data_IF_004755102368
#
_entry.id   IF_004755102368
#
_cell.length_a   1.000
_cell.length_b   1.000
_cell.length_c   1.000
_cell.angle_alpha   90.00
_cell.angle_beta   90.00
_cell.angle_gamma   90.00
#
_symmetry.space_group_name_H-M   'P 1'
#
loop_
_entity.id
_entity.type
_entity.pdbx_description
1 polymer ?
#
# COMPACT_ATOMS: atom_id res chain seq x y z
N UNK A 1 5.43 0.62 3.49
CA UNK A 1 3.78 0.80 3.08
C UNK A 1 3.62 1.56 1.64
N UNK A 2 3.40 1.39 0.42
CA UNK A 2 3.53 2.22 -0.03
C UNK A 2 1.95 1.83 -1.50
N UNK A 3 1.32 3.07 -1.92
CA UNK A 3 0.31 3.11 -3.02
C UNK A 3 0.75 3.63 -4.31
N UNK A 4 0.52 2.18 -5.19
CA UNK A 4 1.06 2.41 -6.32
C UNK A 4 0.22 3.24 -7.23
N UNK A 5 0.97 3.26 -8.47
CA UNK A 5 -0.40 4.38 -9.67
C UNK A 5 -1.37 3.28 -9.71
N UNK A 6 -2.61 3.87 -10.57
CA UNK A 6 -3.83 3.13 -10.72
C UNK A 6 -3.58 2.09 -11.58
N UNK A 7 -3.71 0.95 -11.43
CA UNK A 7 -3.70 -0.20 -12.83
C UNK A 7 -5.44 -0.27 -13.44
N UNK A 8 -4.99 -0.82 -14.79
CA UNK A 8 -6.13 -1.35 -14.92
C UNK A 8 -6.49 -2.66 -15.09
N UNK A 9 -7.48 -3.23 -15.20
CA UNK A 9 -7.62 -4.71 -15.30
C UNK A 9 -7.99 -4.97 -16.56
N UNK A 10 -6.96 -5.92 -17.20
CA UNK A 10 -6.94 -6.11 -18.52
C UNK A 10 -5.62 -7.22 -19.20
N UNK A 11 -5.62 -7.37 -20.01
CA UNK A 11 -4.46 -7.77 -20.89
C UNK A 11 -3.64 -6.58 -21.15
N UNK A 12 -3.25 -6.11 -20.31
CA UNK A 12 -2.47 -5.10 -20.51
C UNK A 12 -0.93 -4.81 -20.11
N UNK A 13 0.11 -4.29 -20.52
CA UNK A 13 1.25 -4.34 -20.14
C UNK A 13 2.30 -3.30 -21.30
N UNK A 14 3.12 -2.64 -20.63
CA UNK A 14 3.93 -1.29 -20.68
C UNK A 14 4.16 -1.64 -22.26
N UNK A 15 4.82 -2.81 -22.62
CA UNK A 15 5.34 -3.48 -23.38
C UNK A 15 4.96 -4.57 -24.53
N UNK A 16 3.25 -4.07 -24.17
CA UNK A 16 2.46 -5.33 -25.24
C UNK A 16 2.34 -6.47 -24.74
N UNK A 17 2.86 -7.08 -23.79
CA UNK A 17 3.55 -8.41 -23.30
C UNK A 17 2.84 -8.73 -21.89
N UNK A 18 2.43 -9.50 -21.78
CA UNK A 18 1.95 -10.27 -20.29
C UNK A 18 3.59 -11.09 -20.21
N UNK A 19 3.48 -11.47 -18.74
CA UNK A 19 4.44 -12.31 -18.04
C UNK A 19 4.39 -13.90 -18.90
N UNK A 20 3.31 -14.24 -19.43
CA UNK A 20 2.82 -15.30 -19.71
C UNK A 20 3.25 -15.30 -21.31
N UNK A 21 2.76 -16.01 -22.20
CA UNK A 21 2.99 -16.82 -23.32
C UNK A 21 1.60 -15.73 -24.15
N UNK A 22 1.30 -15.10 -23.51
CA UNK A 22 -0.02 -14.26 -24.27
C UNK A 22 0.31 -12.58 -24.67
N UNK A 23 0.41 -12.40 -25.81
CA UNK A 23 0.66 -10.90 -26.12
C UNK A 23 -0.93 -9.90 -25.48
N UNK A 24 -0.03 -8.64 -24.65
CA UNK A 24 -1.17 -7.98 -23.83
C UNK A 24 -1.62 -6.91 -25.18
N UNK A 25 -2.40 -6.49 -24.33
CA UNK A 25 -3.11 -4.97 -25.30
C UNK A 25 -2.07 -3.62 -24.69
N UNK A 26 -1.26 -2.96 -25.65
CA UNK A 26 -0.43 -2.09 -25.33
C UNK A 26 -2.01 -0.30 -25.16
N UNK A 27 -2.69 -0.40 -25.56
CA UNK A 27 -3.82 0.13 -25.84
C UNK A 27 -4.72 0.17 -24.92
N UNK A 28 -5.68 1.03 -24.55
CA UNK A 28 -6.70 1.71 -23.21
C UNK A 28 -8.12 1.24 -24.79
N UNK A 29 -8.41 -0.24 -24.74
CA UNK A 29 -9.37 -0.65 -25.51
C UNK A 29 -10.61 0.00 -24.79
N UNK A 30 -11.08 0.97 -23.81
CA UNK A 30 -11.91 1.44 -23.03
C UNK A 30 -12.40 0.19 -21.85
N UNK A 31 -11.22 -0.40 -20.96
CA UNK A 31 -11.38 -0.52 -19.73
C UNK A 31 -12.27 0.55 -19.01
N UNK A 32 -12.92 0.36 -18.23
CA UNK A 32 -13.87 1.15 -17.02
C UNK A 32 -13.28 0.73 -15.80
N UNK A 33 -12.69 -0.21 -15.31
CA UNK A 33 -12.26 -1.07 -14.32
C UNK A 33 -10.68 -0.38 -14.19
N UNK A 34 -10.51 0.28 -13.01
CA UNK A 34 -9.36 0.55 -12.68
C UNK A 34 -9.18 0.49 -10.92
N UNK A 35 -7.52 0.25 -10.70
CA UNK A 35 -7.60 -0.41 -9.26
C UNK A 35 -6.48 0.49 -8.83
N UNK A 36 -6.33 0.86 -7.60
CA UNK A 36 -5.14 1.40 -6.58
C UNK A 36 -4.83 0.42 -5.45
N UNK A 37 -3.40 -0.42 -6.49
CA UNK A 37 -3.21 -1.40 -5.14
C UNK A 37 -2.50 -0.49 -4.07
N UNK A 38 -2.72 -1.08 -2.83
CA UNK A 38 -1.48 -0.44 -1.71
C UNK A 38 -1.15 -1.35 -0.84
N UNK A 39 -0.05 -1.54 -0.92
CA UNK A 39 0.81 -2.35 -0.23
C UNK A 39 1.62 -2.06 1.26
N UNK A 40 1.76 -3.19 1.87
CA UNK A 40 2.26 -3.61 3.17
C UNK A 40 3.05 -4.49 3.31
N UNK A 41 4.05 -4.56 3.25
CA UNK A 41 5.40 -5.12 3.90
C UNK A 41 6.22 -5.60 4.98
N UNK A 42 5.85 -6.11 5.87
CA UNK A 42 6.41 -6.92 7.09
C UNK A 42 8.11 -7.11 6.48
N UNK A 43 9.01 -5.92 7.14
CA UNK A 43 10.32 -6.24 7.45
C UNK A 43 10.87 -7.80 8.03
N UNK A 44 10.32 -8.04 8.82
CA UNK A 44 10.54 -9.44 9.61
C UNK A 44 10.51 -10.42 9.01
N UNK A 45 8.94 -10.72 8.47
CA UNK A 45 8.58 -12.14 8.07
C UNK A 45 8.60 -12.11 6.91
N UNK A 46 9.20 -10.86 5.89
CA UNK A 46 8.99 -10.49 4.44
C UNK A 46 7.61 -10.66 3.91
N UNK A 47 6.65 -11.08 4.60
CA UNK A 47 4.58 -11.05 4.14
C UNK A 47 4.57 -9.66 3.35
N UNK A 48 4.03 -10.01 2.20
CA UNK A 48 3.54 -8.98 1.78
C UNK A 48 2.08 -8.74 1.68
N UNK A 49 1.54 -7.92 1.94
CA UNK A 49 -0.14 -7.41 2.21
C UNK A 49 -0.48 -6.50 0.88
N UNK A 50 -1.29 -6.69 -0.02
CA UNK A 50 -1.79 -6.21 -0.83
C UNK A 50 -3.24 -5.89 -0.57
N UNK A 51 -3.79 -4.49 -0.78
CA UNK A 51 -5.27 -4.69 -0.28
C UNK A 51 -5.36 -3.27 -2.22
N UNK A 52 -6.78 -3.66 -3.13
CA UNK A 52 -7.41 -3.19 -4.31
C UNK A 52 -8.24 -2.05 -3.78
N UNK A 53 -7.91 -0.79 -4.19
CA UNK A 53 -9.18 0.46 -3.92
C UNK A 53 -9.65 0.45 -5.49
N UNK A 54 -11.09 0.83 -5.54
CA UNK A 54 -11.71 0.91 -6.70
C UNK A 54 -11.66 2.42 -7.08
N UNK A 55 -11.74 3.24 -5.81
CA UNK A 55 -10.97 4.41 -6.18
C UNK A 55 -9.75 5.64 -5.96
N UNK A 56 -10.14 6.59 -5.99
CA UNK A 56 -8.34 7.34 -5.57
C UNK A 56 -7.96 6.98 -4.95
N UNK A 57 -6.34 7.14 -4.55
CA UNK A 57 -6.05 7.20 -3.42
C UNK A 57 -6.11 8.51 -2.06
N UNK A 58 -6.52 7.73 -1.22
CA UNK A 58 -6.60 8.40 -0.32
C UNK A 58 -6.45 7.99 1.48
N UNK A 59 -6.37 9.23 2.05
CA UNK A 59 -5.57 8.79 3.20
C UNK A 59 -6.39 7.89 3.98
N UNK A 60 -8.30 8.02 3.95
CA UNK A 60 -9.25 6.74 4.15
C UNK A 60 -8.75 5.37 3.61
N UNK A 61 -8.20 5.25 2.47
CA UNK A 61 -7.92 4.06 1.86
C UNK A 61 -6.65 2.97 2.19
N UNK A 62 -5.45 4.21 3.13
CA UNK A 62 -4.09 4.09 3.48
C UNK A 62 -4.49 3.26 4.49
N UNK A 63 -5.51 3.79 5.58
CA UNK A 63 -5.51 3.33 6.79
C UNK A 63 -6.55 2.46 6.87
N UNK A 64 -6.95 2.18 5.98
CA UNK A 64 -8.16 0.97 6.03
C UNK A 64 -7.16 -0.25 5.67
N UNK A 65 -6.18 0.20 4.94
CA UNK A 65 -5.52 -1.11 4.62
C UNK A 65 -4.87 -1.91 5.87
N UNK A 66 -4.09 -0.85 6.62
CA UNK A 66 -3.38 -1.08 7.82
C UNK A 66 -4.33 -1.84 8.99
N UNK A 67 -5.18 -0.99 9.00
CA UNK A 67 -6.60 -1.73 9.85
C UNK A 67 -6.81 -3.22 9.62
N UNK A 68 -6.96 -3.58 8.45
CA UNK A 68 -7.17 -4.60 7.95
C UNK A 68 -5.99 -5.57 8.11
N UNK A 69 -4.76 -5.04 7.58
CA UNK A 69 -3.69 -5.94 8.07
C UNK A 69 -3.66 -6.01 9.84
N UNK A 70 -3.67 -5.13 10.90
CA UNK A 70 -3.72 -5.76 11.75
C UNK A 70 -4.40 -6.74 12.38
N UNK A 71 -6.40 -6.25 11.35
CA UNK A 71 -7.13 -7.33 11.51
C UNK A 71 -6.81 -8.61 11.58
N UNK A 72 -6.03 -8.59 9.78
CA UNK A 72 -5.80 -10.12 9.74
C UNK A 72 -5.09 -10.92 10.47
N UNK A 73 -4.14 -10.19 11.64
CA UNK A 73 -2.84 -10.97 12.17
C UNK A 73 -3.55 -11.73 13.37
N UNK A 74 -3.36 -12.68 14.43
CA UNK A 74 -3.50 -13.47 15.00
C UNK A 74 -3.55 -12.67 16.12
N UNK A 75 -3.87 -13.00 17.60
CA UNK A 75 -4.23 -12.81 19.18
C UNK A 75 -2.59 -12.67 19.35
N UNK A 76 -2.26 -13.57 19.23
CA UNK A 76 -0.81 -14.21 19.83
C UNK A 76 -0.12 -13.16 18.80
N UNK A 77 0.54 -12.82 17.55
CA UNK A 77 0.86 -11.79 16.55
C UNK A 77 0.90 -10.51 17.07
N UNK A 78 -0.61 -10.06 17.80
CA UNK A 78 -0.60 -8.60 17.87
C UNK A 78 -0.33 -8.47 19.02
N UNK A 79 -0.27 -9.57 20.07
CA UNK A 79 0.04 -9.61 21.90
C UNK A 79 1.56 -8.99 21.88
N UNK A 80 2.21 -10.02 20.33
CA UNK A 80 4.14 -9.84 20.65
C UNK A 80 4.28 -8.54 19.88
N UNK A 81 3.53 -7.62 19.62
CA UNK A 81 3.84 -6.46 19.28
C UNK A 81 3.78 -4.87 20.20
N UNK A 82 4.47 -4.53 20.59
CA UNK A 82 4.97 -3.47 21.43
C UNK A 82 4.70 -2.24 20.79
N UNK A 83 4.82 -1.92 19.31
CA UNK A 83 5.09 -0.81 18.54
C UNK A 83 5.10 -1.06 17.39
N UNK A 84 4.42 -0.42 16.30
CA UNK A 84 4.09 -0.70 15.12
C UNK A 84 5.21 0.67 14.52
N UNK A 85 5.97 0.30 13.54
CA UNK A 85 7.03 1.40 12.80
C UNK A 85 6.77 1.12 11.69
N UNK A 86 5.75 2.35 10.60
CA UNK A 86 5.33 2.36 9.46
C UNK A 86 6.54 3.03 8.59
N UNK A 87 7.59 2.35 7.74
CA UNK A 87 7.58 3.29 6.73
C UNK A 87 6.70 3.75 5.46
N UNK A 88 7.04 4.94 4.78
CA UNK A 88 6.40 5.45 3.68
C UNK A 88 6.80 6.47 3.12
N UNK A 89 6.48 7.34 1.87
CA UNK A 89 6.60 8.20 1.28
C UNK A 89 5.79 9.21 2.03
N UNK A 90 5.79 10.53 2.26
CA UNK A 90 5.43 11.83 2.35
C UNK A 90 4.27 11.76 1.48
N UNK A 91 3.51 10.95 0.48
CA UNK A 91 3.01 11.33 -0.19
C UNK A 91 1.95 12.75 0.00
N UNK A 92 0.95 13.20 -0.70
CA UNK A 92 -0.30 13.91 -0.19
C UNK A 92 -1.17 13.68 0.24
N UNK A 93 -1.81 11.92 0.36
CA UNK A 93 -2.65 11.40 0.93
C UNK A 93 -2.15 10.84 2.54
N UNK A 94 -0.69 11.02 2.74
CA UNK A 94 -0.04 10.30 3.84
C UNK A 94 0.53 11.29 4.77
N UNK A 95 0.88 12.39 4.12
CA UNK A 95 1.52 13.29 4.75
C UNK A 95 1.34 13.60 6.23
N UNK A 96 2.50 13.67 7.14
CA UNK A 96 2.52 13.85 8.34
C UNK A 96 1.90 15.28 8.91
N UNK A 97 1.66 16.40 7.88
CA UNK A 97 0.78 17.34 8.31
C UNK A 97 -0.34 17.68 7.58
N UNK A 98 -0.73 16.52 7.05
CA UNK A 98 -2.71 16.30 6.35
C UNK A 98 -3.26 15.56 7.52
N UNK A 99 -3.97 16.56 7.93
CA UNK A 99 -5.39 16.59 8.86
C UNK A 99 -5.96 15.46 9.04
N UNK A 100 -6.66 14.89 8.26
CA UNK A 100 -7.31 13.97 7.74
C UNK A 100 -6.46 12.18 8.26
N UNK A 101 -5.17 12.03 7.26
CA UNK A 101 -4.66 10.92 7.65
C UNK A 101 -4.19 11.31 9.10
N UNK A 102 -3.65 12.25 9.42
CA UNK A 102 -3.31 12.25 11.20
C UNK A 102 -4.93 11.61 12.11
N UNK A 103 -5.76 12.36 11.53
CA UNK A 103 -6.84 12.05 12.95
C UNK A 103 -7.62 10.82 12.61
N UNK A 104 -7.05 10.01 11.47
CA UNK A 104 -7.50 8.23 11.08
C UNK A 104 -6.33 7.34 11.58
N UNK A 105 -5.39 8.10 11.64
CA UNK A 105 -4.02 7.34 12.32
C UNK A 105 -4.02 7.00 14.19
N UNK A 106 -4.98 8.08 14.42
CA UNK A 106 -5.50 8.68 16.03
C UNK A 106 -5.67 7.62 16.22
N UNK A 107 -7.72 7.34 15.81
CA UNK A 107 -8.18 6.39 15.85
C UNK A 107 -7.44 5.03 15.57
N UNK A 108 -6.95 4.68 14.70
CA UNK A 108 -6.26 3.25 14.71
C UNK A 108 -5.13 3.15 15.76
N UNK A 109 -4.39 4.28 16.28
CA UNK A 109 -3.62 3.80 17.58
C UNK A 109 -4.64 3.71 18.67
N UNK A 110 -5.78 4.44 18.88
CA UNK A 110 -6.81 3.98 19.98
C UNK A 110 -7.55 2.84 19.96
N UNK A 111 -7.59 2.36 18.36
CA UNK A 111 -8.41 0.90 17.96
C UNK A 111 -7.29 0.45 18.55
N UNK A 112 -6.17 -0.23 18.43
CA UNK A 112 -5.09 -1.10 18.18
C UNK A 112 -4.45 -1.33 19.44
N UNK A 113 -4.44 -0.19 20.34
CA UNK A 113 -3.93 -0.03 21.65
C UNK A 113 -2.32 -0.24 21.67
N UNK A 114 -1.55 -0.06 20.55
CA UNK A 114 -0.58 0.39 20.13
C UNK A 114 0.36 1.87 19.57
N UNK A 115 1.48 1.86 20.04
CA UNK A 115 1.93 3.10 19.11
C UNK A 115 2.25 2.88 17.79
N UNK A 116 1.88 3.75 17.60
CA UNK A 116 2.30 4.08 15.84
C UNK A 116 3.64 5.00 15.12
N UNK A 117 4.57 4.58 14.87
CA UNK A 117 5.95 5.76 14.60
C UNK A 117 5.71 5.45 13.06
N UNK A 118 5.23 7.00 12.73
CA UNK A 118 6.06 6.82 10.96
C UNK A 118 7.06 7.67 11.23
N UNK A 119 7.85 6.93 10.01
CA UNK A 119 8.63 6.98 9.35
C UNK A 119 8.66 7.35 7.80
N UNK A 120 9.38 8.31 7.55
CA UNK A 120 9.39 8.70 5.79
C UNK A 120 10.44 8.82 5.37
N UNK A 121 10.34 8.48 4.05
CA UNK A 121 11.85 8.78 3.30
C UNK A 121 11.56 9.63 2.78
N UNK A 122 13.59 10.17 2.68
CA UNK A 122 13.76 11.49 2.13
C UNK A 122 12.85 11.65 0.45
N UNK A 123 12.57 12.89 0.41
CA UNK A 123 12.45 12.93 -1.50
C UNK A 123 13.01 12.40 -2.12
N UNK A 124 12.82 11.63 -3.20
CA UNK A 124 13.74 11.25 -4.18
C UNK A 124 14.29 9.94 -3.56
N UNK A 125 13.81 9.58 -2.31
CA UNK A 125 14.66 7.86 -1.82
C UNK A 125 13.23 7.15 -1.90
N UNK A 126 12.76 7.01 -2.78
CA UNK A 126 11.89 6.21 -2.44
C UNK A 126 11.99 4.80 -3.23
N UNK A 127 12.70 4.59 -4.08
CA UNK A 127 13.61 3.28 -4.49
C UNK A 127 14.18 2.74 -3.66
N UNK A 128 14.62 2.75 -2.34
CA UNK A 128 14.65 2.25 -1.05
C UNK A 128 13.80 1.94 -0.38
N UNK A 129 12.80 1.93 -0.71
CA UNK A 129 11.52 1.56 -0.26
C UNK A 129 11.37 -0.37 -0.06
N UNK A 130 11.60 -1.18 0.51
CA UNK A 130 11.35 -2.49 -0.03
C UNK A 130 10.11 -2.73 -1.11
N UNK A 131 8.98 -2.40 -0.74
CA UNK A 131 7.89 -2.89 -1.36
C UNK A 131 8.11 -2.26 -2.72
N UNK A 132 9.03 -1.21 -3.18
CA UNK A 132 9.11 -0.93 -4.50
C UNK A 132 9.26 -2.45 -5.27
N UNK A 133 10.52 -3.09 -4.76
CA UNK A 133 10.96 -4.00 -5.90
C UNK A 133 9.25 -5.22 -5.73
N UNK A 134 8.58 -5.26 -5.00
CA UNK A 134 7.20 -6.46 -5.37
C UNK A 134 6.49 -5.90 -6.29
N UNK A 135 6.48 -4.11 -6.70
CA UNK A 135 5.65 -4.05 -7.35
C UNK A 135 5.97 -4.44 -8.78
N UNK A 136 7.59 -4.39 -9.15
CA UNK A 136 7.61 -5.17 -9.98
C UNK A 136 7.42 -6.15 -10.58
N UNK A 137 6.95 -7.08 -9.60
CA UNK A 137 6.56 -8.24 -10.02
C UNK A 137 5.19 -8.68 -10.17
N UNK A 138 3.83 -7.40 -10.05
CA UNK A 138 2.88 -7.34 -10.03
C UNK A 138 2.83 -6.92 -10.89
N UNK A 139 3.61 -6.02 -11.49
CA UNK A 139 3.46 -5.96 -12.88
C UNK A 139 3.75 -6.84 -14.32
#
# INVERSE_FOLDING_TARGET
>A
MDCKATVKLGAFSRDGKTRGDYKASDHDFGSTEHYVPCGLLEEDTAQLYVTFGSSAKTSDFIVDTLTAWWQGLSAKAQGAIDRVQLKMDNGPESSGVRTQFLQRMGHLVDTIGKPIQLRYYPPYHSKYNPIERCWGILE
#
